data_IF_990175266115
#
_entry.id   IF_990175266115
#
_cell.length_a   1.000
_cell.length_b   1.000
_cell.length_c   1.000
_cell.angle_alpha   90.00
_cell.angle_beta   90.00
_cell.angle_gamma   90.00
#
_symmetry.space_group_name_H-M   'P 1'
#
loop_
_entity.id
_entity.type
_entity.pdbx_description
1 polymer ?
#
# COMPACT_ATOMS: atom_id res chain seq x y z
N UNK A 1 3.01 12.89 -23.80
CA UNK A 1 2.10 13.24 -23.21
C UNK A 1 0.72 12.39 -22.95
N UNK A 2 0.49 12.50 -21.67
CA UNK A 2 -0.73 11.75 -21.40
C UNK A 2 -2.05 12.68 -21.74
N UNK A 3 -2.86 12.44 -23.05
CA UNK A 3 -3.84 13.28 -23.02
C UNK A 3 -4.98 12.61 -22.04
N UNK A 4 -5.55 13.97 -21.64
CA UNK A 4 -6.27 13.91 -20.84
C UNK A 4 -7.76 13.26 -21.14
N UNK A 5 -8.26 13.31 -22.31
CA UNK A 5 -9.23 12.33 -22.19
C UNK A 5 -9.10 10.87 -22.21
N UNK A 6 -7.31 10.51 -22.33
CA UNK A 6 -7.29 8.59 -21.74
C UNK A 6 -7.75 8.60 -20.12
N UNK A 7 -7.22 9.82 -19.65
CA UNK A 7 -7.91 9.67 -17.99
C UNK A 7 -8.72 9.22 -17.62
N UNK A 8 -9.55 10.65 -18.25
CA UNK A 8 -11.34 10.80 -18.14
C UNK A 8 -11.56 9.28 -18.56
N UNK A 9 -11.09 9.07 -19.74
CA UNK A 9 -11.41 7.28 -20.00
C UNK A 9 -11.26 6.04 -18.78
N UNK A 10 -10.38 6.20 -18.22
CA UNK A 10 -9.65 5.35 -16.95
C UNK A 10 -10.64 5.73 -16.10
N UNK A 11 -10.62 7.02 -15.49
CA UNK A 11 -11.81 7.28 -14.39
C UNK A 11 -12.91 6.34 -14.96
N UNK A 12 -13.96 6.88 -15.53
CA UNK A 12 -15.26 6.18 -16.34
C UNK A 12 -15.27 4.92 -15.79
N UNK A 13 -13.97 4.18 -16.78
CA UNK A 13 -13.70 2.46 -16.56
C UNK A 13 -14.38 2.52 -14.89
N UNK A 14 -12.96 3.19 -14.06
CA UNK A 14 -13.09 2.21 -12.88
C UNK A 14 -14.45 2.86 -11.81
N UNK A 15 -15.02 3.59 -12.34
CA UNK A 15 -16.96 3.67 -11.55
C UNK A 15 -18.03 2.53 -12.32
N UNK A 16 -17.48 1.99 -14.10
CA UNK A 16 -18.19 1.70 -14.57
C UNK A 16 -17.87 -0.14 -14.17
N UNK A 17 -16.50 -0.21 -13.27
CA UNK A 17 -16.24 -1.73 -13.22
C UNK A 17 -16.09 -1.90 -11.58
N UNK A 18 -16.52 -0.68 -10.78
CA UNK A 18 -16.60 -0.62 -9.17
C UNK A 18 -15.41 -1.05 -8.72
N UNK A 19 -13.99 -0.46 -9.87
CA UNK A 19 -12.65 -0.73 -9.10
C UNK A 19 -11.91 0.32 -9.91
N UNK A 20 -10.80 0.53 -9.34
CA UNK A 20 -9.53 1.26 -9.85
C UNK A 20 -8.87 0.25 -11.18
N UNK A 21 -8.80 1.31 -12.17
CA UNK A 21 -8.13 0.64 -13.08
C UNK A 21 -6.68 0.42 -13.06
N UNK A 22 -5.81 -0.70 -13.69
CA UNK A 22 -4.66 -0.99 -13.27
C UNK A 22 -3.83 0.60 -13.75
N UNK A 23 -4.21 0.99 -14.91
CA UNK A 23 -3.22 2.14 -15.43
C UNK A 23 -3.64 3.60 -14.45
N UNK A 24 -4.94 3.68 -13.67
CA UNK A 24 -4.88 4.68 -12.48
C UNK A 24 -4.25 3.97 -11.11
N UNK A 25 -3.97 2.89 -10.79
CA UNK A 25 -3.20 2.33 -10.27
C UNK A 25 -1.32 2.69 -9.89
N UNK A 26 -1.03 2.09 -11.09
CA UNK A 26 0.56 2.46 -11.31
C UNK A 26 0.47 3.73 -11.19
N UNK A 27 -0.19 4.58 -12.10
CA UNK A 27 -0.43 6.22 -12.35
C UNK A 27 0.26 6.73 -10.96
N UNK A 28 -0.95 6.75 -10.04
CA UNK A 28 -0.92 6.93 -8.49
C UNK A 28 0.53 6.71 -7.92
N UNK A 29 0.82 5.24 -7.50
CA UNK A 29 1.68 4.91 -7.35
C UNK A 29 3.54 4.80 -7.53
N UNK A 30 3.34 5.13 -9.42
CA UNK A 30 4.60 5.81 -9.56
C UNK A 30 4.42 7.48 -9.59
N UNK A 31 3.89 8.08 -9.44
CA UNK A 31 3.75 9.49 -8.65
C UNK A 31 4.37 9.62 -7.24
N UNK A 32 3.57 9.37 -6.26
CA UNK A 32 3.64 8.97 -4.59
C UNK A 32 5.39 8.63 -4.30
N UNK A 33 5.74 7.28 -5.22
CA UNK A 33 6.67 6.98 -4.61
C UNK A 33 7.86 8.04 -5.01
N UNK A 34 7.97 8.27 -6.22
CA UNK A 34 8.91 9.08 -6.92
C UNK A 34 8.76 10.15 -5.79
N UNK A 35 7.68 11.22 -5.73
CA UNK A 35 8.05 12.11 -4.42
C UNK A 35 8.05 11.85 -2.59
N UNK A 36 7.86 10.70 -2.62
CA UNK A 36 8.18 10.42 -1.01
C UNK A 36 9.80 10.14 -1.24
N UNK A 37 10.69 9.33 -2.36
CA UNK A 37 11.69 9.12 -2.09
C UNK A 37 11.95 10.42 -2.61
N UNK A 38 11.79 11.47 -2.96
CA UNK A 38 12.63 12.81 -3.15
C UNK A 38 12.58 13.71 -1.71
N UNK A 39 11.29 13.85 -1.45
CA UNK A 39 11.39 14.61 -0.31
C UNK A 39 12.00 13.51 1.30
N UNK A 40 11.70 12.49 1.19
CA UNK A 40 12.02 11.94 2.42
C UNK A 40 13.22 10.69 2.34
N UNK A 41 13.87 10.34 1.10
CA UNK A 41 15.01 9.63 1.07
C UNK A 41 14.33 8.55 1.98
N UNK A 42 15.59 8.36 3.18
CA UNK A 42 15.83 6.65 4.24
C UNK A 42 14.72 7.28 5.09
N UNK A 43 13.89 8.16 5.07
CA UNK A 43 12.37 8.56 6.27
C UNK A 43 11.17 7.73 5.17
N UNK A 44 11.60 7.19 3.85
CA UNK A 44 10.18 6.69 3.69
C UNK A 44 9.62 5.50 4.37
N UNK A 45 10.24 4.65 4.58
CA UNK A 45 9.61 3.50 5.66
C UNK A 45 8.81 4.18 6.18
N UNK A 46 9.16 5.32 7.01
CA UNK A 46 8.36 6.11 8.39
C UNK A 46 6.63 6.89 7.86
N UNK A 47 6.88 6.76 6.43
CA UNK A 47 5.88 8.01 6.27
C UNK A 47 4.42 7.29 5.41
N UNK A 48 4.08 6.25 6.42
CA UNK A 48 2.51 5.50 6.01
C UNK A 48 1.38 6.83 6.05
N UNK A 49 1.52 7.92 6.80
CA UNK A 49 0.38 8.48 7.01
C UNK A 49 0.99 9.65 5.58
N UNK A 50 1.66 10.52 5.39
CA UNK A 50 2.05 11.04 4.14
C UNK A 50 1.76 10.50 2.78
N UNK A 51 2.14 8.94 2.71
CA UNK A 51 1.96 8.18 1.49
C UNK A 51 0.67 8.17 1.26
N UNK A 52 -0.66 7.86 2.20
CA UNK A 52 -1.45 7.21 2.34
C UNK A 52 -2.54 8.98 1.92
N UNK A 53 -2.06 9.77 2.65
CA UNK A 53 -2.50 11.42 2.49
C UNK A 53 -2.69 11.66 0.88
N UNK A 54 -1.26 11.60 0.33
CA UNK A 54 -1.08 11.72 -1.01
C UNK A 54 -1.83 11.29 -1.92
N UNK A 55 -1.87 9.41 -1.95
CA UNK A 55 -2.56 8.84 -2.61
C UNK A 55 -3.85 9.10 -2.77
N UNK A 56 -4.83 9.50 -1.34
CA UNK A 56 -6.05 10.07 -1.20
C UNK A 56 -6.22 11.48 -1.79
N UNK A 57 -5.31 12.34 -1.49
CA UNK A 57 -5.38 13.46 -2.68
C UNK A 57 -5.21 13.50 -4.22
N UNK A 58 -4.66 12.50 -4.88
CA UNK A 58 -4.94 12.18 -6.18
C UNK A 58 -6.23 11.86 -6.72
N UNK A 59 -6.17 10.24 -5.96
CA UNK A 59 -7.65 9.59 -6.17
C UNK A 59 -9.20 11.10 -6.01
N UNK A 60 -8.71 12.01 -5.25
CA UNK A 60 -10.08 12.87 -4.50
C UNK A 60 -10.05 13.88 -5.70
N UNK A 61 -8.80 14.14 -6.37
CA UNK A 61 -8.69 15.14 -7.51
C UNK A 61 -9.16 14.33 -9.19
N UNK A 62 -9.11 12.79 -8.93
CA UNK A 62 -10.37 12.36 -9.98
C UNK A 62 -11.12 11.76 -9.61
N UNK A 63 -12.08 12.19 -8.97
CA UNK A 63 -13.26 12.04 -7.72
C UNK A 63 -13.54 10.99 -7.49
N UNK A 64 -12.50 9.98 -7.48
CA UNK A 64 -12.63 8.96 -6.55
C UNK A 64 -12.43 9.45 -4.82
N UNK A 65 -13.59 8.56 -4.32
CA UNK A 65 -13.29 8.86 -2.79
C UNK A 65 -12.62 7.83 -2.10
N UNK A 66 -12.21 8.25 -0.81
CA UNK A 66 -11.32 6.84 -0.19
C UNK A 66 -10.87 7.76 1.48
N UNK A 67 -10.91 6.80 2.39
CA UNK A 67 -10.83 7.16 3.77
C UNK A 67 -9.55 6.51 4.41
N UNK A 68 -8.81 7.47 4.82
CA UNK A 68 -7.62 6.92 5.60
C UNK A 68 -8.24 5.85 6.88
N UNK A 69 -7.60 5.11 7.20
CA UNK A 69 -7.90 3.86 8.37
C UNK A 69 -6.36 4.08 9.01
N UNK A 70 -6.56 3.60 10.22
CA UNK A 70 -5.46 3.12 10.86
C UNK A 70 -5.50 1.70 12.09
N UNK A 71 -4.37 1.41 12.36
CA UNK A 71 -4.45 -0.26 12.76
C UNK A 71 -3.73 -1.18 12.31
N UNK A 72 -3.71 -2.37 12.81
CA UNK A 72 -2.80 -3.36 12.68
C UNK A 72 -2.45 -3.64 11.70
N UNK A 73 -1.38 -4.05 10.75
CA UNK A 73 -0.75 -5.16 9.94
C UNK A 73 0.39 -5.64 10.19
N UNK A 74 0.09 -6.53 9.89
CA UNK A 74 1.10 -7.91 10.28
C UNK A 74 1.09 -8.64 9.10
N UNK A 75 2.09 -9.44 8.46
CA UNK A 75 2.81 -9.59 7.32
C UNK A 75 3.89 -10.64 7.53
N UNK A 76 4.45 -11.50 6.61
CA UNK A 76 5.34 -12.59 6.78
C UNK A 76 6.42 -11.90 6.17
N UNK A 77 7.59 -12.07 7.63
CA UNK A 77 8.85 -11.54 7.17
C UNK A 77 9.48 -12.45 6.89
N UNK A 78 10.42 -12.00 5.39
CA UNK A 78 10.94 -13.59 4.57
C UNK A 78 12.42 -12.92 4.52
N UNK A 79 13.34 -13.61 4.23
CA UNK A 79 14.35 -13.09 4.23
C UNK A 79 15.27 -13.83 2.67
N UNK A 80 15.91 -13.45 2.21
CA UNK A 80 17.25 -14.21 1.18
C UNK A 80 17.49 -14.75 1.83
N UNK A 81 18.05 -15.40 3.32
CA UNK A 81 18.16 -16.61 3.38
C UNK A 81 17.17 -17.49 3.92
N UNK A 82 16.90 -18.80 3.63
CA UNK A 82 15.73 -19.52 3.65
C UNK A 82 15.23 -20.17 5.28
N UNK A 83 16.10 -20.25 6.40
CA UNK A 83 16.08 -21.15 7.38
C UNK A 83 15.10 -20.27 8.81
N UNK A 84 15.22 -18.44 8.70
CA UNK A 84 14.59 -17.84 9.48
C UNK A 84 13.19 -17.11 9.01
N UNK A 85 12.74 -17.42 9.35
CA UNK A 85 11.26 -16.15 8.88
C UNK A 85 10.27 -16.21 10.25
N UNK A 86 9.43 -15.15 9.94
CA UNK A 86 8.54 -14.75 11.37
C UNK A 86 7.71 -14.11 10.78
N UNK A 87 6.12 -13.66 12.04
CA UNK A 87 5.69 -12.33 11.37
C UNK A 87 6.61 -10.97 12.12
N UNK A 88 6.36 -9.86 10.80
CA UNK A 88 6.74 -8.84 11.26
C UNK A 88 5.57 -7.73 10.92
N UNK A 89 5.96 -6.68 11.35
CA UNK A 89 4.46 -5.18 10.99
C UNK A 89 4.58 -4.46 12.29
N UNK A 90 2.99 -3.80 12.47
CA UNK A 90 2.70 -2.96 13.28
C UNK A 90 1.56 -3.61 14.50
N UNK A 91 1.20 -3.62 15.06
CA UNK A 91 0.27 -4.32 16.09
C UNK A 91 0.58 -4.04 17.32
N UNK A 92 -0.84 -3.97 18.49
CA UNK A 92 -0.77 -3.60 19.96
C UNK A 92 -0.51 -2.56 20.06
N UNK A 93 1.05 -1.60 20.55
CA UNK A 93 1.25 -0.42 20.65
C UNK A 93 1.51 0.63 19.59
N UNK A 94 2.01 -0.12 18.53
CA UNK A 94 2.38 0.61 17.14
C UNK A 94 1.19 0.38 15.83
N UNK A 95 0.89 1.28 15.17
CA UNK A 95 0.02 1.65 14.10
C UNK A 95 0.68 2.03 13.13
N UNK A 96 0.07 1.19 11.97
CA UNK A 96 0.22 1.82 10.33
C UNK A 96 -0.97 2.06 9.73
N UNK A 97 -0.99 3.76 9.34
CA UNK A 97 -1.59 4.22 7.94
C UNK A 97 -1.99 3.60 6.36
N UNK A 98 -3.21 3.02 6.23
CA UNK A 98 -3.07 3.02 4.98
C UNK A 98 -4.63 3.49 4.19
N UNK A 99 -5.35 3.17 2.86
CA UNK A 99 -6.23 3.66 2.60
C UNK A 99 -7.53 3.22 1.81
N UNK A 100 -8.35 3.34 2.34
CA UNK A 100 -9.83 2.11 1.79
C UNK A 100 -10.96 3.30 0.63
N UNK A 101 -10.50 2.50 -0.78
CA UNK A 101 -11.33 3.73 -1.28
C UNK A 101 -12.56 3.24 -1.39
N UNK A 102 -13.98 3.85 -2.18
CA UNK A 102 -15.08 4.13 -2.19
C UNK A 102 -15.04 2.20 -2.91
N UNK A 103 -14.87 1.71 -3.77
CA UNK A 103 -14.34 0.61 -3.79
C UNK A 103 -14.09 -0.48 -3.32
N UNK A 104 -13.69 -0.41 -2.18
CA UNK A 104 -13.99 -0.86 -0.66
C UNK A 104 -12.15 -1.77 -1.27
N UNK A 105 -11.31 -1.12 -1.88
CA UNK A 105 -10.01 -1.52 -2.24
C UNK A 105 -9.11 -0.82 -1.21
N UNK A 106 -7.98 -2.05 -0.17
CA UNK A 106 -7.36 -1.31 0.47
C UNK A 106 -6.04 -1.09 -0.51
N UNK A 107 -5.07 0.36 -0.24
CA UNK A 107 -4.07 0.90 -0.50
C UNK A 107 -3.55 0.90 0.15
N UNK A 108 -2.22 0.58 0.34
CA UNK A 108 -0.79 0.42 1.16
C UNK A 108 0.75 0.70 -0.16
N UNK A 109 1.27 1.59 -0.36
CA UNK A 109 2.50 2.03 -1.28
C UNK A 109 3.71 1.20 -0.09
N UNK A 110 3.39 1.90 1.07
CA UNK A 110 4.79 2.13 1.99
C UNK A 110 4.74 1.09 2.57
N UNK A 111 4.18 -0.50 2.63
CA UNK A 111 4.42 -1.54 3.22
C UNK A 111 5.31 -2.24 2.28
N UNK A 112 5.75 -1.36 0.96
CA UNK A 112 7.25 -2.44 0.36
C UNK A 112 8.17 -1.65 1.18
N UNK A 113 8.13 -0.26 1.56
CA UNK A 113 9.54 -0.14 2.51
C UNK A 113 9.84 -0.12 3.83
N UNK A 114 8.70 -1.10 4.45
CA UNK A 114 8.54 -1.27 6.18
C UNK A 114 9.87 -2.19 6.21
N UNK A 115 10.49 -2.68 5.63
CA UNK A 115 11.98 -3.42 5.42
C UNK A 115 12.90 -3.20 6.28
N UNK A 116 12.74 -1.65 5.28
CA UNK A 116 14.35 -0.66 5.99
C UNK A 116 13.41 0.34 7.04
N UNK A 117 12.34 0.35 8.09
CA UNK A 117 12.11 0.98 8.82
C UNK A 117 13.20 0.57 10.18
N UNK A 118 13.65 1.74 11.16
CA UNK A 118 14.61 1.65 11.78
C UNK A 118 14.25 0.40 12.77
N UNK A 119 13.08 0.14 13.42
CA UNK A 119 12.97 -0.98 14.05
C UNK A 119 13.15 -2.23 13.40
N UNK A 120 13.46 -2.41 12.48
CA UNK A 120 13.59 -3.68 11.34
C UNK A 120 15.30 -4.12 11.73
N UNK A 121 15.21 -5.57 12.35
CA UNK A 121 16.75 -5.63 12.99
C UNK A 121 17.73 -5.89 11.88
N UNK A 122 17.44 -6.46 10.58
CA UNK A 122 18.04 -7.43 9.69
C UNK A 122 18.10 -6.50 7.84
N UNK A 123 18.93 -6.74 7.55
CA UNK A 123 18.82 -5.81 5.85
C UNK A 123 18.88 -6.95 4.82
N UNK A 124 18.71 -7.96 5.39
CA UNK A 124 18.54 -9.32 4.43
C UNK A 124 17.10 -9.49 3.70
N UNK A 125 15.94 -8.92 4.63
CA UNK A 125 14.19 -8.60 4.37
C UNK A 125 14.43 -8.42 3.09
N UNK A 126 13.51 -9.24 2.44
CA UNK A 126 12.86 -9.07 0.68
C UNK A 126 11.66 -8.04 0.96
N UNK A 127 11.46 -7.51 0.26
CA UNK A 127 10.25 -6.31 0.44
C UNK A 127 9.43 -7.29 -0.06
N UNK A 128 8.10 -6.56 0.71
CA UNK A 128 6.76 -7.02 -0.18
C UNK A 128 6.10 -5.74 -0.93
N UNK A 129 5.94 -6.59 -2.48
CA UNK A 129 5.22 -5.69 -3.54
C UNK A 129 3.79 -4.96 -2.57
N UNK A 130 4.18 -3.72 -3.21
CA UNK A 130 3.08 -2.41 -2.69
C UNK A 130 1.79 -3.48 -2.73
N UNK A 131 0.89 -2.61 -2.46
CA UNK A 131 -0.57 -3.17 -2.15
C UNK A 131 -1.55 -2.45 -2.47
N UNK A 132 -2.84 -3.21 -3.62
CA UNK A 132 -3.50 -2.25 -3.95
C UNK A 132 -5.11 -3.23 -4.09
N UNK A 133 -5.22 -3.75 -2.83
CA UNK A 133 -6.08 -5.03 -2.91
C UNK A 133 -7.71 -4.76 -3.50
N UNK A 134 -8.09 -5.76 -3.87
CA UNK A 134 -9.66 -5.62 -4.72
C UNK A 134 -10.50 -6.43 -3.92
N UNK A 135 -9.74 -7.53 -3.32
CA UNK A 135 -11.02 -8.60 -2.95
C UNK A 135 -10.80 -9.14 -1.32
N UNK A 136 -11.66 -7.86 -0.42
CA UNK A 136 -11.69 -8.09 1.15
C UNK A 136 -12.00 -9.64 1.60
N UNK A 137 -12.96 -10.31 1.11
CA UNK A 137 -13.69 -11.55 1.08
C UNK A 137 -12.19 -12.90 0.94
N UNK A 138 -11.22 -12.32 0.75
CA UNK A 138 -10.31 -13.56 0.28
C UNK A 138 -9.02 -12.66 0.45
N UNK A 139 -8.27 -13.11 1.40
CA UNK A 139 -7.00 -12.46 1.86
C UNK A 139 -5.89 -13.49 1.93
N UNK A 140 -4.41 -13.41 1.54
CA UNK A 140 -3.78 -14.41 1.36
C UNK A 140 -3.50 -14.69 2.88
N UNK A 141 -2.89 -15.71 3.01
CA UNK A 141 -2.58 -15.89 4.51
C UNK A 141 -1.47 -15.48 5.68
N UNK A 142 -0.44 -14.53 4.72
CA UNK A 142 0.36 -14.30 5.05
C UNK A 142 0.71 -12.46 5.08
N UNK A 143 -0.72 -12.43 5.12
CA UNK A 143 -0.55 -11.00 5.46
C UNK A 143 -1.76 -10.39 6.37
N UNK A 144 -2.34 -9.91 7.25
CA UNK A 144 -3.46 -8.94 7.57
C UNK A 144 -3.18 -7.74 7.94
N UNK A 145 -4.46 -7.06 7.60
CA UNK A 145 -4.67 -5.67 8.02
C UNK A 145 -6.04 -5.78 9.14
N UNK A 146 -5.43 -4.82 10.16
CA UNK A 146 -6.73 -5.26 10.86
C UNK A 146 -7.13 -3.69 11.67
N UNK A 147 -8.25 -2.97 11.03
CA UNK A 147 -8.59 -1.68 11.23
C UNK A 147 -8.85 -1.56 12.71
N UNK A 148 -8.73 -0.27 13.03
CA UNK A 148 -9.08 -0.17 14.60
C UNK A 148 -10.12 1.24 14.28
N UNK A 149 -10.05 1.76 13.07
CA UNK A 149 -11.15 3.08 12.65
C UNK A 149 -10.29 4.09 11.53
N UNK A 150 -11.44 5.07 11.46
CA UNK A 150 -11.37 5.55 9.67
C UNK A 150 -10.50 7.08 11.00
N UNK A 151 -9.13 7.58 10.21
CA UNK A 151 -8.63 8.53 11.33
C UNK A 151 -8.97 9.73 10.22
N UNK A 152 -9.35 11.11 10.91
CA UNK A 152 -9.00 12.90 10.64
C UNK A 152 -7.65 12.82 11.16
N UNK A 153 -6.77 13.60 10.23
CA UNK A 153 -5.42 14.37 9.83
C UNK A 153 -5.58 14.97 11.00
N UNK A 154 -5.18 15.11 12.31
CA UNK A 154 -4.97 16.17 12.89
C UNK A 154 -2.98 16.24 13.64
N UNK A 155 -2.75 16.98 13.38
CA UNK A 155 -1.09 17.03 13.26
C UNK A 155 -0.74 18.30 13.78
N UNK A 156 0.51 18.71 14.96
CA UNK A 156 0.82 19.94 14.93
C UNK A 156 1.08 20.93 13.80
N UNK A 157 1.08 22.06 14.08
CA UNK A 157 0.40 23.04 13.11
C UNK A 157 1.72 23.37 11.99
N UNK A 158 2.84 22.88 12.49
CA UNK A 158 3.97 22.87 11.70
C UNK A 158 3.71 21.29 10.87
N UNK A 159 3.42 20.51 11.30
CA UNK A 159 3.54 19.09 10.76
C UNK A 159 2.59 19.47 9.54
N UNK A 160 1.15 19.91 9.78
CA UNK A 160 0.34 20.34 9.34
C UNK A 160 0.82 21.46 7.67
N UNK A 161 1.53 22.18 8.06
CA UNK A 161 2.08 22.93 6.76
C UNK A 161 3.25 21.83 6.03
N UNK A 162 4.13 21.18 6.76
CA UNK A 162 4.47 20.31 6.04
C UNK A 162 3.99 19.03 4.96
N UNK A 163 3.00 18.72 5.60
CA UNK A 163 2.23 17.60 4.92
C UNK A 163 1.06 18.23 3.83
N UNK A 164 0.64 19.66 3.83
CA UNK A 164 -0.10 20.39 2.62
C UNK A 164 1.08 20.59 1.45
N UNK A 165 2.18 21.21 2.09
CA UNK A 165 3.22 21.38 0.85
C UNK A 165 3.75 20.34 0.29
N UNK A 166 3.75 19.03 0.96
CA UNK A 166 4.06 17.77 0.49
C UNK A 166 2.98 17.27 -0.65
N UNK A 167 1.46 17.23 -0.15
CA UNK A 167 0.39 17.26 -0.95
C UNK A 167 0.68 18.20 -2.16
N UNK A 168 0.55 19.59 -2.07
CA UNK A 168 0.74 20.50 -3.39
C UNK A 168 1.95 19.77 -4.36
N UNK A 169 3.34 19.33 -3.99
CA UNK A 169 4.30 18.63 -4.77
C UNK A 169 3.54 17.82 -4.85
N UNK A 170 3.13 16.72 -4.75
CA UNK A 170 2.54 15.63 -5.20
C UNK A 170 1.37 16.02 -6.19
N UNK A 171 1.10 16.57 -6.05
CA UNK A 171 -0.72 17.04 -7.25
C UNK A 171 0.11 18.28 -8.49
N UNK A 172 1.56 18.83 -8.30
CA UNK A 172 2.02 19.36 -9.33
C UNK A 172 2.99 18.25 -9.89
N UNK A 173 3.62 17.07 -9.58
CA UNK A 173 4.05 15.79 -9.74
C UNK A 173 2.98 15.21 -10.54
N UNK A 174 1.85 15.10 -10.43
CA UNK A 174 1.02 14.21 -11.07
C UNK A 174 0.43 15.41 -12.39
N UNK A 175 0.53 16.46 -12.00
CA UNK A 175 -0.02 17.31 -13.29
C UNK A 175 1.56 17.36 -14.76
N UNK A 176 2.48 17.69 -13.66
CA UNK A 176 3.78 17.06 -14.40
C UNK A 176 3.97 16.00 -15.44
N UNK A 177 3.60 15.07 -14.70
CA UNK A 177 3.66 13.58 -15.32
C UNK A 177 2.36 13.26 -16.12
N UNK A 178 1.64 14.10 -16.20
CA UNK A 178 0.72 13.73 -17.03
C UNK A 178 1.02 15.05 -18.01
N UNK A 179 1.69 15.98 -18.02
CA UNK A 179 2.15 16.71 -19.66
C UNK A 179 3.46 16.24 -20.05
N UNK A 180 4.12 15.24 -19.18
CA UNK A 180 5.64 15.19 -19.79
C UNK A 180 6.01 13.57 -20.08
N UNK A 181 4.93 12.73 -20.08
CA UNK A 181 5.08 11.34 -19.94
C UNK A 181 3.85 11.24 -20.92
N UNK A 182 4.61 9.51 -21.31
CA UNK A 182 3.10 8.77 -22.37
C UNK A 182 3.10 7.35 -21.82
N UNK A 183 1.76 7.41 -22.18
CA UNK A 183 1.27 6.05 -21.14
C UNK A 183 2.17 4.40 -21.36
N UNK A 184 2.83 4.95 -22.05
CA UNK A 184 3.73 3.69 -21.97
C UNK A 184 4.86 3.67 -21.04
N UNK A 185 5.37 5.57 -20.39
CA UNK A 185 6.28 5.47 -19.24
C UNK A 185 5.70 5.57 -18.34
N UNK A 186 4.36 5.28 -18.11
CA UNK A 186 3.63 5.13 -16.55
C UNK A 186 3.58 3.86 -16.23
N UNK A 187 4.77 2.86 -15.59
CA UNK A 187 4.69 1.81 -15.17
C UNK A 187 5.29 1.93 -13.90
N UNK A 188 4.60 1.19 -12.85
CA UNK A 188 4.83 0.47 -11.76
C UNK A 188 4.24 -0.74 -11.48
N UNK A 189 5.27 -1.51 -10.82
CA UNK A 189 4.90 -3.23 -10.77
C UNK A 189 6.12 -3.25 -10.19
N UNK A 190 6.23 -4.95 -9.09
CA UNK A 190 4.92 -5.43 -8.83
C UNK A 190 3.81 -4.49 -8.09
N UNK A 191 2.75 -4.98 -7.93
CA UNK A 191 1.45 -4.21 -6.97
C UNK A 191 0.58 -5.81 -6.98
N UNK A 192 0.81 -5.81 -5.72
CA UNK A 192 -0.89 -6.86 -5.32
C UNK A 192 -2.07 -6.56 -5.42
N UNK A 193 -2.72 -7.14 -6.39
CA UNK A 193 -3.99 -6.64 -6.53
C UNK A 193 -5.24 -7.02 -6.58
N UNK A 194 -4.79 -8.58 -5.54
CA UNK A 194 -5.72 -9.62 -5.62
C UNK A 194 -5.34 -11.05 -5.92
N UNK A 195 -5.89 -12.04 -5.21
CA UNK A 195 -5.41 -13.49 -5.54
C UNK A 195 -4.77 -13.98 -6.89
N UNK A 196 -5.48 -13.19 -8.12
CA UNK A 196 -4.67 -13.90 -9.60
C UNK A 196 -3.98 -12.47 -10.05
N UNK A 197 -2.96 -11.36 -9.11
CA UNK A 197 -1.99 -11.24 -9.48
C UNK A 197 -0.83 -11.53 -8.28
N UNK A 198 -1.35 -12.35 -7.04
CA UNK A 198 -0.64 -13.29 -6.59
C UNK A 198 0.00 -13.93 -7.60
N UNK A 199 -0.69 -14.89 -7.68
CA UNK A 199 -0.61 -16.21 -8.51
C UNK A 199 0.08 -15.94 -9.59
N UNK A 200 0.03 -15.00 -10.70
CA UNK A 200 0.83 -14.59 -11.80
C UNK A 200 2.29 -13.84 -11.20
N UNK A 201 2.55 -12.91 -10.14
CA UNK A 201 3.76 -12.45 -9.66
C UNK A 201 4.03 -13.74 -9.05
N UNK A 202 3.86 -14.66 -8.01
CA UNK A 202 4.14 -15.65 -8.02
C UNK A 202 5.05 -16.97 -8.72
N UNK A 203 3.94 -17.09 -10.03
CA UNK A 203 4.85 -17.65 -11.46
C UNK A 203 5.59 -17.14 -12.19
N UNK A 204 5.78 -15.73 -11.93
CA UNK A 204 6.93 -14.72 -12.34
C UNK A 204 8.16 -14.48 -11.52
N UNK A 205 7.79 -15.41 -10.00
CA UNK A 205 9.78 -15.86 -9.28
C UNK A 205 9.37 -14.58 -8.42
N UNK A 206 8.47 -13.54 -8.21
CA UNK A 206 8.55 -12.50 -6.99
C UNK A 206 8.91 -13.52 -5.80
N UNK A 207 10.42 -13.11 -5.02
CA UNK A 207 11.15 -13.31 -4.15
C UNK A 207 9.81 -13.79 -2.97
N UNK A 208 9.51 -12.46 -2.89
CA UNK A 208 9.02 -12.23 -1.55
C UNK A 208 7.70 -13.54 -1.66
N UNK A 209 6.75 -13.32 -2.28
CA UNK A 209 5.54 -14.40 -2.51
C UNK A 209 6.05 -15.95 -2.77
N UNK A 210 7.55 -15.94 -3.41
CA UNK A 210 7.96 -17.51 -3.29
C UNK A 210 7.93 -17.89 -2.49
N UNK A 211 9.01 -17.03 -1.26
CA UNK A 211 9.39 -17.28 0.29
C UNK A 211 7.90 -17.40 0.82
N UNK A 212 7.16 -16.54 0.85
CA UNK A 212 5.84 -16.85 1.44
C UNK A 212 5.33 -18.25 1.34
N UNK A 213 5.55 -18.91 0.16
CA UNK A 213 4.76 -20.50 0.26
C UNK A 213 5.26 -21.10 1.25
N UNK A 214 6.82 -21.32 1.61
CA UNK A 214 7.83 -21.90 2.38
C UNK A 214 7.31 -21.53 3.74
N UNK A 215 6.83 -19.99 3.67
CA UNK A 215 5.84 -19.53 5.41
C UNK A 215 5.28 -19.93 5.74
N UNK A 216 4.02 -20.34 4.75
CA UNK A 216 2.56 -21.39 5.08
C UNK A 216 3.25 -22.47 5.46
N UNK A 217 3.79 -23.33 4.27
CA UNK A 217 4.45 -24.58 5.07
C UNK A 217 5.00 -25.07 6.58
N UNK A 218 5.53 -24.00 6.75
CA UNK A 218 6.14 -23.89 8.22
C UNK A 218 5.43 -23.48 8.84
N UNK A 219 3.68 -23.17 8.82
CA UNK A 219 2.37 -23.62 9.50
C UNK A 219 2.28 -21.95 11.06
N UNK A 220 3.38 -21.71 10.78
CA UNK A 220 3.47 -20.03 12.16
C UNK A 220 2.26 -19.78 12.24
N UNK A 221 1.83 -20.00 13.51
CA UNK A 221 0.51 -18.96 13.92
C UNK A 221 0.62 -17.57 13.80
N UNK A 222 0.40 -16.62 13.49
CA UNK A 222 -0.25 -15.17 13.86
C UNK A 222 0.20 -14.81 15.37
N UNK A 223 1.15 -13.43 15.66
CA UNK A 223 1.17 -13.31 17.03
C UNK A 223 -0.06 -13.24 18.02
N UNK A 224 -0.44 -13.79 18.43
CA UNK A 224 -1.35 -13.76 19.71
C UNK A 224 -2.15 -12.59 19.73
N UNK A 225 -1.87 -11.27 19.87
CA UNK A 225 -2.54 -10.28 19.50
C UNK A 225 -3.74 -10.06 18.53
N UNK A 226 -2.45 -10.78 17.44
CA UNK A 226 -3.47 -10.29 16.03
C UNK A 226 -4.39 -11.55 15.67
N UNK A 227 -3.99 -12.90 16.25
CA UNK A 227 -5.26 -13.78 16.83
C UNK A 227 -6.50 -13.76 17.66
N UNK A 228 -6.16 -12.50 18.10
CA UNK A 228 -7.31 -12.50 19.45
C UNK A 228 -8.04 -11.44 19.03
N UNK A 229 -7.44 -10.26 18.09
CA UNK A 229 -8.29 -8.83 16.74
C UNK A 229 -8.39 -9.78 15.56
N UNK A 230 -8.45 -10.58 15.37
CA UNK A 230 -9.05 -11.15 14.22
C UNK A 230 -10.68 -11.96 14.46
N UNK A 231 -10.11 -12.73 15.90
CA UNK A 231 -11.45 -13.20 16.59
C UNK A 231 -12.52 -12.13 16.92
N UNK A 232 -12.39 -11.35 17.71
CA UNK A 232 -13.06 -10.10 17.96
C UNK A 232 -13.73 -9.27 16.66
N UNK A 233 -13.64 -9.27 15.50
CA UNK A 233 -13.83 -8.83 13.97
C UNK A 233 -14.63 -9.99 13.96
N UNK A 234 -14.38 -11.31 13.79
CA UNK A 234 -14.93 -12.20 13.14
C UNK A 234 -16.98 -12.46 14.03
N UNK A 235 -16.31 -12.20 15.43
CA UNK A 235 -17.55 -12.08 16.15
C UNK A 235 -18.39 -11.41 16.38
N UNK A 236 -17.78 -10.01 15.81
CA UNK A 236 -18.45 -8.47 15.70
C UNK A 236 -19.28 -8.54 14.68
N UNK A 237 -19.37 -9.25 13.55
CA UNK A 237 -20.18 -9.57 12.43
C UNK A 237 -20.91 -10.52 12.39
#
# INVERSE_FOLDING_TARGET
MIKQGYINKQIKKTFKIGQTTSFIKQFVFSVVDRALRERYGKDYSMKCLQSSYAIQSILSSMGIKSTLYTGGVCFAEVYKNEEIMNWSGFWDKDHHVWLLTEFREIVDLTICELHLHPSTSRNDVIPIPPLWWNDLDTWPPVIRYLPEGEISIMLPEDEMEDLEEFKTSVLNDKDNMIRQCDINDVKFSPIMEGVKSINILTENGNPWLCQCIKFQDMNIPFPTWVQNRINEYINSK
#
